data_IF_511557545988
#
_entry.id   IF_511557545988
#
_cell.length_a   1.000
_cell.length_b   1.000
_cell.length_c   1.000
_cell.angle_alpha   90.00
_cell.angle_beta   90.00
_cell.angle_gamma   90.00
#
_symmetry.space_group_name_H-M   'P 1'
#
loop_
_entity.id
_entity.type
_entity.pdbx_description
1 polymer ?
#
# COMPACT_ATOMS: atom_id res chain seq x y z
N UNK A 1 14.47 -27.53 0.88
CA UNK A 1 13.39 -27.57 0.02
C UNK A 1 12.96 -25.78 -0.27
N UNK A 2 13.63 -25.24 0.73
CA UNK A 2 13.48 -23.84 0.96
C UNK A 2 14.19 -22.73 0.43
N UNK A 3 14.99 -23.66 -0.18
CA UNK A 3 16.12 -22.64 -0.76
C UNK A 3 15.39 -22.63 -2.28
N UNK A 4 14.93 -23.38 -2.64
CA UNK A 4 14.77 -23.24 -4.51
C UNK A 4 13.58 -22.15 -4.08
N UNK A 5 12.53 -22.17 -3.48
CA UNK A 5 11.48 -21.44 -3.09
C UNK A 5 12.30 -19.77 -2.89
N UNK A 6 12.78 -19.70 -1.87
CA UNK A 6 13.45 -18.30 -1.84
C UNK A 6 14.15 -17.52 -3.61
N UNK A 7 14.47 -18.38 -4.33
CA UNK A 7 15.42 -18.43 -5.08
C UNK A 7 14.44 -18.06 -6.67
N UNK A 8 12.98 -18.30 -6.76
CA UNK A 8 11.89 -18.38 -7.15
C UNK A 8 11.61 -16.85 -7.25
N UNK A 9 10.87 -16.69 -5.88
CA UNK A 9 10.71 -15.35 -5.42
C UNK A 9 11.18 -14.52 -5.21
N UNK A 10 12.88 -14.68 -5.27
CA UNK A 10 13.87 -13.46 -6.28
C UNK A 10 14.00 -13.30 -7.33
N UNK A 11 13.23 -14.15 -7.92
CA UNK A 11 13.48 -13.67 -9.47
C UNK A 11 12.05 -13.17 -9.73
N UNK A 12 11.14 -13.72 -8.98
CA UNK A 12 9.75 -12.62 -9.27
C UNK A 12 9.78 -11.23 -8.75
N UNK A 13 10.01 -11.40 -7.82
CA UNK A 13 10.63 -10.23 -7.21
C UNK A 13 11.40 -8.96 -8.17
N UNK A 14 12.40 -9.62 -9.12
CA UNK A 14 13.51 -9.06 -9.55
C UNK A 14 12.70 -8.49 -10.75
N UNK A 15 11.56 -9.18 -11.26
CA UNK A 15 10.77 -9.21 -12.22
C UNK A 15 9.79 -7.99 -12.35
N UNK A 16 9.08 -8.60 -11.18
CA UNK A 16 8.19 -6.91 -11.05
C UNK A 16 7.72 -6.00 -9.70
N UNK A 17 9.28 -6.18 -9.25
CA UNK A 17 9.61 -4.70 -8.54
C UNK A 17 9.12 -3.56 -8.93
N UNK A 18 9.19 -3.41 -9.94
CA UNK A 18 9.57 -1.67 -10.51
C UNK A 18 8.23 -2.09 -11.42
N UNK A 19 7.49 -2.59 -11.57
CA UNK A 19 6.03 -2.59 -12.22
C UNK A 19 5.26 -1.89 -11.03
N UNK A 20 4.66 -0.83 -12.26
CA UNK A 20 3.49 -0.10 -11.05
C UNK A 20 2.38 -0.40 -11.87
N UNK A 21 1.19 -1.23 -10.44
CA UNK A 21 0.09 -1.16 -11.04
C UNK A 21 -0.79 -0.23 -10.15
N UNK A 22 -2.02 0.05 -11.85
CA UNK A 22 -3.00 1.11 -11.09
C UNK A 22 -3.76 0.42 -10.56
N UNK A 23 -4.84 1.32 -9.62
CA UNK A 23 -5.89 0.61 -8.90
C UNK A 23 -7.24 1.26 -9.62
N UNK A 24 -7.56 0.80 -10.45
CA UNK A 24 -8.67 0.80 -11.66
C UNK A 24 -9.39 0.59 -11.02
N UNK A 25 -10.83 0.77 -11.29
CA UNK A 25 -12.09 0.26 -10.54
C UNK A 25 -12.48 -1.74 -10.96
N UNK A 26 -11.48 -1.90 -11.98
CA UNK A 26 -11.54 -3.73 -11.95
C UNK A 26 -10.86 -4.09 -11.34
N UNK A 27 -9.61 -3.49 -11.04
CA UNK A 27 -8.72 -4.17 -10.29
C UNK A 27 -9.02 -3.77 -8.84
N UNK A 28 -9.84 -2.81 -8.11
CA UNK A 28 -10.23 -2.33 -6.87
C UNK A 28 -11.21 -4.17 -6.75
N UNK A 29 -12.19 -4.43 -7.30
CA UNK A 29 -13.11 -5.25 -7.76
C UNK A 29 -12.52 -6.48 -7.40
N UNK A 30 -11.97 -7.14 -7.98
CA UNK A 30 -10.90 -7.73 -8.10
C UNK A 30 -10.21 -8.29 -7.01
N UNK A 31 -9.62 -7.64 -6.40
CA UNK A 31 -8.86 -7.74 -5.56
C UNK A 31 -9.52 -7.58 -4.24
N UNK A 32 -11.08 -7.05 -4.49
CA UNK A 32 -11.95 -6.49 -3.02
C UNK A 32 -11.03 -5.56 -2.22
N UNK A 33 -10.96 -4.54 -2.86
CA UNK A 33 -9.58 -3.67 -2.00
C UNK A 33 -10.91 -2.19 -1.50
N UNK A 34 -10.66 -2.06 -0.30
CA UNK A 34 -11.47 -0.83 0.23
C UNK A 34 -10.88 0.12 0.34
N UNK A 35 -11.15 0.78 -0.62
CA UNK A 35 -10.25 2.45 -0.49
C UNK A 35 -10.96 3.50 0.38
N UNK A 36 -12.00 2.97 1.11
CA UNK A 36 -12.22 3.93 2.37
C UNK A 36 -11.28 3.77 3.70
N UNK A 37 -11.11 2.21 3.68
CA UNK A 37 -9.81 1.94 5.02
C UNK A 37 -8.35 2.28 4.69
N UNK A 38 -7.92 2.75 3.68
CA UNK A 38 -6.66 2.83 3.01
C UNK A 38 -6.26 4.26 3.85
N UNK A 39 -4.89 4.55 4.69
CA UNK A 39 -4.54 5.33 5.73
C UNK A 39 -3.04 5.08 5.36
N UNK A 40 -2.27 6.87 5.25
CA UNK A 40 -0.60 7.11 5.20
C UNK A 40 -0.76 6.77 7.03
N UNK A 41 0.39 6.40 7.30
CA UNK A 41 0.82 6.63 8.95
C UNK A 41 2.19 7.56 8.57
N UNK A 42 2.45 8.37 9.25
CA UNK A 42 3.50 8.94 9.47
C UNK A 42 4.28 9.81 10.55
N UNK A 43 5.11 9.17 11.47
CA UNK A 43 5.12 10.02 12.31
C UNK A 43 4.06 10.21 13.75
N UNK A 44 3.62 9.41 14.15
CA UNK A 44 2.54 8.72 14.89
C UNK A 44 1.17 8.83 14.57
N UNK A 45 1.17 10.16 13.38
CA UNK A 45 -0.37 10.89 12.53
C UNK A 45 -0.76 9.30 11.66
N UNK A 46 -2.10 9.48 11.43
CA UNK A 46 -2.87 9.01 10.30
C UNK A 46 -3.62 9.91 9.69
N UNK A 47 -3.42 9.36 8.25
CA UNK A 47 -4.37 10.30 7.24
C UNK A 47 -4.83 9.09 6.32
N UNK A 48 -6.59 9.81 6.09
CA UNK A 48 -6.67 9.28 5.08
C UNK A 48 -6.37 9.74 3.65
N UNK A 49 -5.99 8.18 2.94
CA UNK A 49 -5.19 8.44 1.27
C UNK A 49 -5.75 7.63 0.34
N UNK A 50 -5.83 7.84 -0.79
CA UNK A 50 -6.00 7.09 -1.85
C UNK A 50 -5.37 6.39 -2.65
N UNK A 51 -4.67 5.15 -2.82
CA UNK A 51 -3.64 4.75 -3.92
C UNK A 51 -4.40 4.49 -4.82
N UNK A 52 -2.95 5.37 -5.76
CA UNK A 52 -3.54 5.23 -7.26
C UNK A 52 -3.01 4.33 -8.08
N UNK A 53 -1.53 4.19 -7.58
CA UNK A 53 -0.58 2.94 -7.95
C UNK A 53 0.43 2.12 -7.09
N UNK A 54 0.33 0.86 -7.58
CA UNK A 54 1.41 0.10 -6.24
C UNK A 54 2.37 -0.30 -6.94
N UNK A 55 3.81 -0.32 -6.84
CA UNK A 55 4.70 -2.02 -6.96
C UNK A 55 5.71 -2.46 -5.24
N UNK A 56 5.99 -3.30 -5.67
CA UNK A 56 6.36 -3.89 -4.62
C UNK A 56 7.92 -3.13 -3.65
N UNK A 57 8.20 -1.93 -4.67
CA UNK A 57 9.43 -0.65 -3.86
C UNK A 57 8.42 0.41 -3.77
N UNK A 58 7.40 0.94 -4.18
CA UNK A 58 7.29 2.23 -4.25
C UNK A 58 5.64 2.29 -4.06
N UNK A 59 4.57 3.47 -4.17
CA UNK A 59 3.51 3.27 -3.88
C UNK A 59 3.06 4.93 -4.02
N UNK A 60 2.40 4.85 -5.30
CA UNK A 60 1.69 6.82 -5.27
C UNK A 60 0.60 6.03 -4.60
N UNK A 61 0.59 7.57 -3.78
CA UNK A 61 -0.66 7.85 -2.73
C UNK A 61 -1.59 8.89 -3.02
N UNK A 62 -2.34 9.76 -2.96
CA UNK A 62 -3.24 10.70 -3.42
C UNK A 62 -3.57 11.06 -1.90
N UNK A 63 -3.13 11.98 -1.25
CA UNK A 63 -3.43 12.69 -0.10
C UNK A 63 -3.89 14.04 -0.30
N UNK A 64 -4.96 14.57 0.91
CA UNK A 64 -5.68 15.59 0.81
C UNK A 64 -4.73 16.88 1.41
N UNK A 65 -4.18 17.84 0.37
CA UNK A 65 -3.87 19.12 0.68
C UNK A 65 -3.56 19.76 1.86
N UNK A 66 -5.22 19.67 2.41
CA UNK A 66 -5.33 20.72 3.82
C UNK A 66 -4.78 19.52 5.16
N UNK A 67 -4.12 18.09 5.10
CA UNK A 67 -4.35 18.02 5.39
C UNK A 67 -3.30 17.93 6.57
N UNK A 68 -2.41 18.69 6.52
CA UNK A 68 -1.29 18.84 7.32
C UNK A 68 0.05 17.54 7.17
N UNK A 69 -0.31 16.86 6.38
CA UNK A 69 0.77 15.68 6.15
C UNK A 69 1.98 16.17 5.03
N UNK A 70 1.84 16.77 3.86
CA UNK A 70 2.55 17.31 3.21
C UNK A 70 3.69 18.59 4.26
N UNK A 71 3.18 18.98 5.45
CA UNK A 71 3.94 19.82 6.37
C UNK A 71 4.72 18.82 7.33
N UNK A 72 4.08 17.43 7.64
CA UNK A 72 4.82 16.40 8.39
C UNK A 72 5.49 15.93 7.75
N UNK A 73 5.43 15.18 6.65
CA UNK A 73 6.59 14.90 5.71
C UNK A 73 7.86 15.67 5.47
N UNK A 74 8.16 16.76 5.01
CA UNK A 74 8.94 17.85 4.72
C UNK A 74 10.06 18.02 6.15
N UNK A 75 9.25 18.20 7.35
CA UNK A 75 9.87 18.05 8.88
C UNK A 75 10.86 16.73 9.27
N UNK A 76 10.89 15.68 8.43
CA UNK A 76 12.18 15.32 8.30
C UNK A 76 11.72 13.92 8.82
N UNK A 77 10.94 13.30 8.42
CA UNK A 77 10.46 11.55 8.62
C UNK A 77 10.95 10.67 7.67
N UNK A 78 11.27 9.61 8.86
CA UNK A 78 12.07 8.43 8.52
C UNK A 78 11.30 7.18 8.28
N UNK A 79 10.02 7.33 8.49
CA UNK A 79 9.60 5.63 7.86
C UNK A 79 7.76 6.60 7.47
N UNK A 80 7.73 5.78 6.52
CA UNK A 80 5.94 5.99 6.34
C UNK A 80 5.37 4.74 6.15
N UNK A 81 4.50 4.41 6.73
CA UNK A 81 3.39 3.16 6.44
C UNK A 81 2.35 3.46 5.72
N UNK A 82 1.61 2.38 4.77
CA UNK A 82 0.40 2.50 3.99
C UNK A 82 -0.31 1.60 4.62
N UNK A 83 -1.72 1.59 5.00
CA UNK A 83 -2.51 0.40 5.13
C UNK A 83 -3.26 0.47 4.40
N UNK A 84 -2.69 -0.86 3.70
CA UNK A 84 -3.77 -1.58 2.57
C UNK A 84 -5.15 -2.42 3.66
N UNK A 85 -6.43 -2.39 3.12
CA UNK A 85 -7.29 -2.78 3.40
C UNK A 85 -8.26 -3.71 1.93
N UNK A 86 -8.61 -5.08 2.38
CA UNK A 86 -9.18 -5.83 1.42
C UNK A 86 -10.35 -6.11 2.38
N UNK A 87 -11.58 -6.64 1.99
CA UNK A 87 -12.38 -7.75 1.96
C UNK A 87 -11.90 -8.69 2.05
N UNK A 88 -12.71 -9.84 2.97
CA UNK A 88 -12.37 -11.47 3.01
C UNK A 88 -13.92 -11.71 1.87
N UNK A 89 -13.35 -12.51 0.91
CA UNK A 89 -14.69 -13.07 -0.12
C UNK A 89 -15.30 -13.72 0.90
N UNK A 90 -15.31 -14.28 1.92
CA UNK A 90 -16.09 -15.43 2.64
C UNK A 90 -16.40 -14.87 4.01
N UNK A 91 -16.01 -13.68 4.47
CA UNK A 91 -16.09 -13.12 5.74
C UNK A 91 -16.53 -11.67 5.69
N UNK A 92 -17.04 -11.40 7.03
CA UNK A 92 -17.80 -9.85 6.63
C UNK A 92 -16.62 -9.17 7.06
N UNK A 93 -15.20 -9.30 7.80
CA UNK A 93 -14.15 -8.84 8.18
C UNK A 93 -13.51 -8.50 7.44
N UNK A 94 -13.14 -6.81 7.70
CA UNK A 94 -11.92 -6.49 6.66
C UNK A 94 -10.40 -6.36 6.79
N UNK A 95 -9.60 -7.39 6.39
CA UNK A 95 -8.08 -7.89 6.45
C UNK A 95 -7.09 -6.42 5.91
N UNK A 96 -6.78 -6.07 7.01
CA UNK A 96 -5.92 -4.87 6.73
C UNK A 96 -4.48 -5.22 7.37
N UNK A 97 -3.50 -5.07 6.41
CA UNK A 97 -1.96 -5.10 6.78
C UNK A 97 -1.42 -3.55 6.48
N UNK A 98 -0.36 -3.29 7.28
CA UNK A 98 0.73 -1.98 7.30
C UNK A 98 1.75 -2.80 6.34
N UNK A 99 2.27 -1.61 5.38
CA UNK A 99 3.41 -2.25 4.50
C UNK A 99 4.39 -0.86 4.85
N UNK A 100 5.14 -0.91 5.43
CA UNK A 100 6.35 0.24 6.27
C UNK A 100 7.18 -0.15 4.96
N UNK A 101 7.67 1.13 4.63
CA UNK A 101 9.39 1.31 3.66
C UNK A 101 10.29 2.05 4.83
#
# INVERSE_FOLDING_TARGET
>A
MAFAASQQLNRYYNLYKNIDVTFSKEVVSTLNFEPKQVFVRCSGGQWPCIINSASMTKAKIICGKKSGFLARLRSGITSVNIRFAFFDTEGKDSLSFFCCS
#
